data_IF_644847276154
#
_entry.id   IF_644847276154
#
_cell.length_a   1.000
_cell.length_b   1.000
_cell.length_c   1.000
_cell.angle_alpha   90.00
_cell.angle_beta   90.00
_cell.angle_gamma   90.00
#
_symmetry.space_group_name_H-M   'P 1'
#
loop_
_entity.id
_entity.type
_entity.pdbx_description
1 polymer ?
#
# COMPACT_ATOMS: atom_id res chain seq x y z
N UNK A 1 50.09 -7.22 -36.96
CA UNK A 1 49.29 -5.86 -36.93
C UNK A 1 48.05 -6.20 -37.72
N UNK A 2 46.78 -6.00 -37.60
CA UNK A 2 46.13 -5.90 -36.32
C UNK A 2 45.15 -7.44 -35.93
N UNK A 3 44.21 -7.23 -35.33
CA UNK A 3 43.70 -7.02 -34.15
C UNK A 3 42.90 -7.67 -33.55
N UNK A 4 42.00 -7.46 -32.05
CA UNK A 4 41.27 -8.80 -31.39
C UNK A 4 39.95 -7.97 -30.62
N UNK A 5 39.26 -8.30 -31.29
CA UNK A 5 37.64 -7.85 -31.05
C UNK A 5 36.78 -8.56 -31.29
N UNK A 6 36.11 -9.40 -30.43
CA UNK A 6 34.64 -9.59 -30.12
C UNK A 6 34.39 -9.94 -28.89
N UNK A 7 33.99 -8.99 -27.41
CA UNK A 7 33.47 -9.52 -26.76
C UNK A 7 31.62 -9.57 -26.75
N UNK A 8 31.32 -10.51 -27.57
CA UNK A 8 29.60 -10.66 -27.09
C UNK A 8 29.22 -11.40 -26.22
N UNK A 9 28.59 -9.70 -25.22
CA UNK A 9 27.78 -9.94 -23.98
C UNK A 9 26.75 -10.99 -24.48
N UNK A 10 26.37 -12.07 -23.49
CA UNK A 10 25.42 -13.22 -22.84
C UNK A 10 24.33 -12.15 -22.42
N UNK A 11 23.28 -11.60 -22.94
CA UNK A 11 22.33 -10.96 -22.52
C UNK A 11 21.68 -11.86 -22.05
N UNK A 12 21.41 -11.97 -20.85
CA UNK A 12 20.01 -13.01 -19.85
C UNK A 12 19.05 -12.19 -20.46
N UNK A 13 18.27 -13.29 -21.79
CA UNK A 13 17.00 -13.37 -21.94
C UNK A 13 16.21 -13.44 -20.08
N UNK A 14 15.35 -12.43 -19.99
CA UNK A 14 13.63 -12.54 -18.95
C UNK A 14 13.22 -13.19 -19.78
N UNK A 15 12.76 -14.45 -18.59
CA UNK A 15 11.70 -15.12 -19.17
C UNK A 15 10.67 -14.40 -19.82
N UNK A 16 10.23 -14.35 -20.98
CA UNK A 16 9.04 -13.70 -21.42
C UNK A 16 7.51 -14.70 -20.96
N UNK A 17 6.77 -14.28 -20.02
CA UNK A 17 5.26 -15.22 -20.03
C UNK A 17 4.74 -15.86 -20.95
N UNK A 18 4.28 -17.18 -21.02
CA UNK A 18 3.98 -17.98 -21.96
C UNK A 18 2.83 -17.30 -21.82
N UNK A 19 2.13 -16.88 -23.39
CA UNK A 19 1.02 -16.83 -24.08
C UNK A 19 0.08 -17.60 -24.41
N UNK A 20 -0.98 -18.21 -23.92
CA UNK A 20 -1.92 -19.49 -24.77
C UNK A 20 -2.50 -18.64 -26.11
N UNK A 21 -1.63 -18.79 -27.53
CA UNK A 21 -2.23 -18.33 -28.70
C UNK A 21 -4.15 -18.36 -28.59
N UNK A 22 -4.28 -19.83 -28.29
CA UNK A 22 -5.13 -20.01 -28.67
C UNK A 22 -6.84 -19.58 -27.47
N UNK A 23 -6.71 -18.85 -26.95
CA UNK A 23 -7.32 -17.82 -25.94
C UNK A 23 -7.09 -16.56 -25.51
N UNK A 24 -5.45 -16.13 -26.25
CA UNK A 24 -5.05 -14.73 -25.55
C UNK A 24 -4.70 -14.97 -24.20
N UNK A 25 -5.25 -15.73 -23.85
CA UNK A 25 -4.86 -15.80 -21.90
C UNK A 25 -3.03 -15.70 -21.86
N UNK A 26 -2.73 -14.67 -20.93
CA UNK A 26 -1.48 -14.49 -20.59
C UNK A 26 -1.08 -15.23 -19.24
N UNK A 27 -0.50 -16.14 -19.41
CA UNK A 27 -0.43 -16.96 -17.85
C UNK A 27 0.44 -16.17 -16.76
N UNK A 28 0.23 -15.44 -16.67
CA UNK A 28 1.70 -14.82 -15.61
C UNK A 28 1.05 -15.53 -14.09
N UNK A 29 2.28 -16.78 -14.09
CA UNK A 29 1.96 -17.17 -12.42
C UNK A 29 1.59 -16.91 -11.37
N UNK A 30 0.42 -17.68 -11.12
CA UNK A 30 -0.53 -16.98 -9.83
C UNK A 30 0.16 -15.66 -8.92
N UNK A 31 0.22 -15.06 -9.88
CA UNK A 31 0.07 -13.73 -9.36
C UNK A 31 -1.08 -13.40 -8.35
N UNK A 32 -0.99 -13.44 -6.74
CA UNK A 32 -1.84 -13.21 -5.79
C UNK A 32 -2.47 -11.55 -5.94
N UNK A 33 -3.55 -11.60 -6.82
CA UNK A 33 -4.16 -10.60 -7.86
C UNK A 33 -4.55 -9.11 -6.67
N UNK A 34 -3.50 -8.58 -6.33
CA UNK A 34 -4.30 -7.12 -5.82
C UNK A 34 -4.10 -7.24 -3.99
N UNK A 35 -2.74 -7.89 -3.60
CA UNK A 35 -2.70 -8.13 -2.08
C UNK A 35 -1.06 -7.93 -1.53
N UNK A 36 -0.22 -7.11 -2.40
CA UNK A 36 1.58 -7.20 -2.23
C UNK A 36 1.98 -6.09 -1.92
N UNK A 37 2.95 -6.23 -0.86
CA UNK A 37 4.14 -5.02 -0.90
C UNK A 37 5.24 -5.36 -1.12
N UNK A 38 6.10 -4.62 -1.44
CA UNK A 38 7.58 -5.00 -1.90
C UNK A 38 8.23 -5.58 -0.35
N UNK A 39 9.56 -6.35 -0.89
CA UNK A 39 10.13 -7.15 0.26
C UNK A 39 10.93 -5.62 1.39
N UNK A 40 11.29 -4.58 0.38
CA UNK A 40 11.93 -3.20 0.73
C UNK A 40 11.17 -2.45 1.74
N UNK A 41 9.69 -2.47 1.45
CA UNK A 41 8.40 -2.21 2.09
C UNK A 41 8.32 -2.69 3.69
N UNK A 42 8.41 -4.08 3.65
CA UNK A 42 7.95 -5.04 4.67
C UNK A 42 9.69 -5.19 5.63
N UNK A 43 10.37 -5.03 4.96
CA UNK A 43 11.77 -5.01 5.72
C UNK A 43 12.27 -3.67 6.44
N UNK A 44 11.59 -2.60 6.08
CA UNK A 44 11.28 -1.30 7.20
C UNK A 44 10.88 -1.49 8.67
N UNK A 45 10.04 -2.66 8.56
CA UNK A 45 9.31 -2.88 9.90
C UNK A 45 10.58 -4.01 10.73
N UNK A 46 10.75 -3.81 12.45
CA UNK A 46 11.21 -5.02 12.66
C UNK A 46 10.41 -6.23 13.16
N UNK A 47 9.25 -6.07 12.96
CA UNK A 47 8.24 -6.88 12.91
C UNK A 47 7.20 -6.64 12.24
N UNK A 48 7.09 -7.20 11.12
CA UNK A 48 6.31 -7.04 9.55
C UNK A 48 4.62 -8.02 9.93
N UNK A 49 4.61 -8.68 11.10
CA UNK A 49 3.65 -9.84 11.04
C UNK A 49 2.12 -9.38 10.80
N UNK A 50 1.73 -7.87 11.66
CA UNK A 50 0.76 -7.71 11.33
C UNK A 50 0.26 -7.43 10.25
N UNK A 51 1.18 -6.67 9.12
CA UNK A 51 1.04 -6.30 8.07
C UNK A 51 0.77 -7.91 6.92
N UNK A 52 1.62 -8.53 6.89
CA UNK A 52 1.76 -9.58 6.26
C UNK A 52 0.27 -10.72 5.87
N UNK A 53 -0.55 -10.56 8.11
CA UNK A 53 -2.10 -11.48 8.37
C UNK A 53 -2.40 -10.42 7.27
N UNK A 54 -2.60 -8.88 6.96
CA UNK A 54 -3.87 -8.52 6.37
C UNK A 54 -3.44 -8.66 5.11
N UNK A 55 -2.31 -8.84 4.40
CA UNK A 55 -2.00 -8.86 3.25
C UNK A 55 -2.73 -10.28 3.10
N UNK A 56 -2.09 -11.38 3.43
CA UNK A 56 -2.96 -12.99 3.32
C UNK A 56 -4.23 -12.65 3.53
N UNK A 57 -4.94 -11.98 4.32
CA UNK A 57 -6.08 -12.72 4.37
C UNK A 57 -6.84 -11.13 3.36
N UNK A 58 -6.69 -10.23 2.92
CA UNK A 58 -6.59 -9.73 1.45
C UNK A 58 -6.59 -10.91 0.20
N UNK A 59 -5.46 -11.09 -0.06
CA UNK A 59 -5.32 -12.45 -0.74
C UNK A 59 -6.43 -13.22 -0.92
N UNK A 60 -6.85 -13.73 0.04
CA UNK A 60 -8.21 -14.90 0.62
C UNK A 60 -9.51 -14.18 0.46
N UNK A 61 -9.43 -12.86 0.92
CA UNK A 61 -10.99 -12.47 0.66
C UNK A 61 -11.16 -11.71 -0.55
N UNK A 62 -10.19 -10.84 -1.38
CA UNK A 62 -10.79 -9.70 -2.21
C UNK A 62 -11.86 -10.47 -3.29
N UNK A 63 -11.97 -12.01 -3.73
CA UNK A 63 -12.75 -12.56 -4.64
C UNK A 63 -14.11 -13.37 -3.72
N UNK A 64 -13.48 -13.66 -2.63
CA UNK A 64 -14.92 -14.30 -1.91
C UNK A 64 -15.23 -13.85 -1.00
N UNK A 65 -15.09 -12.76 -0.08
CA UNK A 65 -15.66 -12.07 0.62
C UNK A 65 -14.96 -10.13 0.26
N UNK A 66 -15.96 -9.91 -0.68
CA UNK A 66 -15.35 -8.38 -0.73
C UNK A 66 -15.74 -7.78 0.38
N UNK A 67 -16.86 -8.10 1.42
CA UNK A 67 -17.01 -6.98 2.51
C UNK A 67 -16.11 -6.99 3.33
N UNK A 68 -15.67 -8.40 3.68
CA UNK A 68 -14.04 -8.55 4.69
C UNK A 68 -12.82 -7.78 3.81
N UNK A 69 -12.84 -7.92 2.85
CA UNK A 69 -11.56 -7.66 1.84
C UNK A 69 -11.07 -5.59 2.18
N UNK A 70 -12.73 -4.89 2.17
CA UNK A 70 -12.92 -3.92 2.75
C UNK A 70 -12.65 -3.49 3.84
N UNK A 71 -13.19 -4.52 4.75
CA UNK A 71 -12.67 -4.18 6.39
C UNK A 71 -10.83 -4.49 6.23
N UNK A 72 -10.26 -5.44 6.12
CA UNK A 72 -9.23 -5.52 5.76
C UNK A 72 -8.66 -4.51 5.38
N UNK A 73 -8.62 -4.03 4.33
CA UNK A 73 -7.32 -2.66 3.50
C UNK A 73 -7.85 -1.98 4.39
N UNK A 74 -9.26 -1.34 5.32
CA UNK A 74 -8.95 -0.40 6.04
C UNK A 74 -7.77 -0.91 7.11
N UNK A 75 -8.18 -2.04 8.08
CA UNK A 75 -6.55 -2.71 8.90
C UNK A 75 -5.44 -2.17 8.97
N UNK A 76 -5.31 -2.84 7.24
CA UNK A 76 -3.98 -2.82 6.70
C UNK A 76 -3.76 -1.29 6.88
N UNK A 77 -4.46 -0.07 6.68
CA UNK A 77 -4.35 1.21 6.84
C UNK A 77 -3.45 1.52 8.27
N UNK A 78 -4.72 1.02 8.97
CA UNK A 78 -4.28 1.58 10.43
C UNK A 78 -3.39 1.24 11.62
N UNK A 79 -2.91 -0.68 10.63
CA UNK A 79 -1.75 -1.31 11.16
C UNK A 79 -0.43 -0.39 10.77
N UNK A 80 -0.67 -0.15 9.24
CA UNK A 80 0.86 0.64 9.00
C UNK A 80 1.01 1.80 9.43
N UNK A 81 0.22 3.17 9.78
CA UNK A 81 0.09 3.94 10.66
C UNK A 81 0.30 3.98 12.22
N UNK A 82 -0.17 2.95 12.33
CA UNK A 82 1.02 2.59 14.04
C UNK A 82 2.27 2.54 13.89
N UNK A 83 1.83 1.27 13.10
CA UNK A 83 3.76 0.71 12.97
C UNK A 83 4.88 1.69 12.33
N UNK A 84 4.25 2.91 11.33
CA UNK A 84 5.25 4.44 11.19
C UNK A 84 5.52 5.25 12.53
N UNK A 85 4.41 5.16 12.88
CA UNK A 85 3.97 5.93 14.25
C UNK A 85 5.17 5.54 15.17
N UNK A 86 5.09 4.38 15.47
CA UNK A 86 5.63 3.70 16.98
C UNK A 86 7.25 3.43 16.25
N UNK A 87 7.87 3.37 14.56
CA UNK A 87 9.15 3.56 14.43
C UNK A 87 9.59 4.76 14.44
N UNK A 88 9.03 5.66 14.58
CA UNK A 88 9.07 7.23 14.22
C UNK A 88 9.21 7.83 16.00
N UNK A 89 8.73 6.96 16.86
CA UNK A 89 9.01 7.49 18.32
C UNK A 89 7.60 8.49 19.23
N UNK A 90 6.84 8.45 17.57
CA UNK A 90 5.66 9.43 17.48
C UNK A 90 4.66 8.59 18.61
N UNK A 91 3.91 9.46 20.14
CA UNK A 91 2.48 9.23 20.59
C UNK A 91 1.57 8.96 19.66
N UNK A 92 0.59 7.98 20.02
CA UNK A 92 -0.72 8.25 19.27
C UNK A 92 -1.76 7.47 20.60
N UNK A 93 -2.88 7.80 20.78
CA UNK A 93 -4.15 7.13 21.45
C UNK A 93 -4.52 5.84 20.50
N UNK A 94 -5.03 5.11 21.54
CA UNK A 94 -6.00 3.83 21.26
C UNK A 94 -6.95 3.89 20.64
N UNK A 95 -7.62 5.00 20.88
CA UNK A 95 -8.97 5.15 20.28
C UNK A 95 -8.53 6.06 18.79
N UNK A 96 -7.30 6.62 19.11
CA UNK A 96 -7.13 7.54 17.20
C UNK A 96 -7.68 6.76 16.53
N UNK A 97 -8.81 7.93 15.71
CA UNK A 97 -9.38 7.32 14.56
C UNK A 97 -8.04 6.93 12.97
N UNK A 98 -8.63 6.60 12.20
CA UNK A 98 -7.71 6.18 11.03
C UNK A 98 -7.19 7.53 10.56
N UNK A 99 -8.26 8.50 9.92
CA UNK A 99 -7.45 9.83 9.33
C UNK A 99 -6.43 10.67 10.81
N UNK A 100 -6.88 10.63 11.32
CA UNK A 100 -5.52 11.56 12.58
C UNK A 100 -4.41 10.27 12.08
N UNK A 101 -4.38 9.01 12.48
CA UNK A 101 -3.39 8.14 12.39
C UNK A 101 -2.66 8.82 11.03
N UNK A 102 -3.35 8.16 9.85
CA UNK A 102 -2.54 8.64 8.46
C UNK A 102 -1.96 10.50 8.63
N UNK A 103 -2.83 11.05 9.00
CA UNK A 103 -1.85 12.01 9.34
C UNK A 103 -0.64 12.30 9.76
N UNK A 104 -1.02 11.97 10.87
CA UNK A 104 0.15 11.88 11.50
C UNK A 104 1.14 11.28 11.77
N UNK A 105 1.27 9.83 10.51
CA UNK A 105 2.07 9.17 10.22
C UNK A 105 2.98 9.99 9.31
N UNK A 106 1.95 11.06 7.89
CA UNK A 106 2.88 11.15 7.31
C UNK A 106 3.44 12.60 7.44
N UNK A 107 2.82 13.13 8.58
CA UNK A 107 3.68 13.89 9.46
C UNK A 107 5.23 13.79 9.42
N UNK A 108 5.02 12.71 10.59
CA UNK A 108 6.27 12.10 11.10
C UNK A 108 7.36 11.70 10.16
N UNK A 109 6.74 11.29 8.75
CA UNK A 109 7.52 11.17 7.50
C UNK A 109 8.33 11.99 6.75
N UNK A 110 7.75 13.56 7.07
CA UNK A 110 8.13 14.62 6.43
C UNK A 110 6.97 14.83 5.17
N UNK A 111 6.54 13.67 4.54
CA UNK A 111 5.08 13.63 3.68
C UNK A 111 4.34 14.70 3.77
N UNK A 112 4.15 15.59 4.25
CA UNK A 112 2.97 16.46 4.87
C UNK A 112 2.87 17.24 3.79
N UNK A 113 1.59 17.41 2.92
CA UNK A 113 1.99 18.49 2.11
C UNK A 113 2.25 19.82 2.24
N UNK A 114 2.03 20.58 3.82
CA UNK A 114 2.77 21.70 4.21
C UNK A 114 4.22 21.90 4.49
N UNK A 115 4.80 20.17 4.04
CA UNK A 115 6.68 20.18 4.47
C UNK A 115 6.77 20.28 2.93
N UNK A 116 6.31 19.98 1.82
CA UNK A 116 7.28 20.49 0.52
C UNK A 116 6.86 21.68 -0.29
N UNK A 117 8.31 22.17 -0.50
CA UNK A 117 8.50 23.20 -1.09
C UNK A 117 7.05 23.72 -2.23
N UNK A 118 7.21 24.97 -2.57
CA UNK A 118 5.67 25.27 -3.70
C UNK A 118 6.47 24.81 -5.34
N UNK A 119 7.76 24.11 -5.40
CA UNK A 119 8.09 24.20 -6.77
C UNK A 119 7.71 22.99 -6.64
N UNK A 120 7.59 22.00 -6.28
CA UNK A 120 7.30 20.66 -6.22
C UNK A 120 5.45 20.44 -5.89
N UNK A 121 4.67 21.12 -6.51
CA UNK A 121 3.45 21.71 -6.49
C UNK A 121 2.39 20.24 -7.09
N UNK A 122 3.03 19.71 -8.23
CA UNK A 122 2.54 17.92 -8.30
C UNK A 122 2.39 17.45 -7.14
N UNK A 123 3.57 16.70 -6.25
CA UNK A 123 4.04 16.17 -5.74
C UNK A 123 3.00 16.51 -4.13
N UNK A 124 2.97 17.51 -3.81
CA UNK A 124 2.32 18.16 -2.72
C UNK A 124 0.86 17.57 -3.26
N UNK A 125 0.18 18.28 -4.21
CA UNK A 125 -1.03 17.27 -4.37
C UNK A 125 -1.44 16.15 -4.78
N UNK A 126 -0.60 15.09 -5.36
CA UNK A 126 -0.32 13.40 -4.71
C UNK A 126 -0.09 13.30 -3.04
N UNK A 127 0.36 13.64 -2.49
CA UNK A 127 0.27 13.38 -1.21
C UNK A 127 -1.08 13.66 -0.86
N UNK A 128 -1.74 15.15 -0.62
CA UNK A 128 -2.74 15.17 -0.24
C UNK A 128 -4.08 14.47 -0.95
N UNK A 129 -4.13 14.19 -1.98
CA UNK A 129 -4.71 12.93 -2.75
C UNK A 129 -4.68 11.52 -2.48
N UNK A 130 -3.55 11.18 -1.41
CA UNK A 130 -3.46 9.70 -0.42
C UNK A 130 -3.88 10.07 0.30
N UNK A 131 -3.68 10.81 1.18
CA UNK A 131 -4.81 11.28 2.48
C UNK A 131 -6.19 10.97 2.11
N UNK A 132 -6.80 11.46 1.24
CA UNK A 132 -8.35 11.27 0.75
C UNK A 132 -8.35 10.40 0.47
N UNK A 133 -8.05 9.45 -0.26
CA UNK A 133 -7.76 8.26 -0.43
C UNK A 133 -7.72 7.09 0.67
N UNK A 134 -7.21 7.27 1.55
CA UNK A 134 -7.40 6.48 2.59
C UNK A 134 -8.82 7.09 3.06
N UNK A 135 -8.87 8.48 3.50
CA UNK A 135 -10.41 8.87 3.62
C UNK A 135 -11.49 8.10 3.15
N UNK A 136 -11.86 7.68 1.87
CA UNK A 136 -12.56 7.16 1.02
C UNK A 136 -12.71 5.78 0.86
N UNK A 137 -11.48 5.18 1.41
CA UNK A 137 -11.17 3.52 1.95
C UNK A 137 -12.25 3.46 3.18
N UNK A 138 -11.42 4.50 4.37
CA UNK A 138 -12.71 4.61 5.50
C UNK A 138 -14.17 5.07 5.49
N UNK A 139 -14.54 5.54 4.42
CA UNK A 139 -16.22 5.72 4.12
C UNK A 139 -16.49 4.96 3.24
N UNK A 140 -15.95 4.27 2.55
CA UNK A 140 -16.74 2.35 1.77
C UNK A 140 -16.86 1.77 2.76
N UNK A 141 -15.50 1.25 3.58
CA UNK A 141 -15.76 0.52 4.87
C UNK A 141 -16.66 1.00 6.04
N UNK A 142 -16.91 2.00 5.95
CA UNK A 142 -18.52 2.57 7.45
C UNK A 142 -19.64 2.25 6.30
N UNK A 143 -19.51 2.36 5.42
CA UNK A 143 -21.09 1.95 4.48
C UNK A 143 -21.39 0.67 4.53
N UNK A 144 -20.37 -0.12 4.33
CA UNK A 144 -20.48 -1.58 4.34
C UNK A 144 -20.11 -3.05 5.64
N UNK A 145 -19.33 -2.13 6.16
CA UNK A 145 -18.78 -3.19 7.26
C UNK A 145 -20.06 -3.60 8.32
N UNK A 146 -19.23 -4.99 8.84
CA UNK A 146 -20.29 -6.04 9.43
C UNK A 146 -20.30 -5.60 10.69
N UNK A 147 -19.74 -4.39 11.87
CA UNK A 147 -19.59 -4.34 13.64
C UNK A 147 -20.00 -3.82 14.12
N UNK A 148 -21.57 -3.30 13.38
CA UNK A 148 -22.25 -2.77 14.07
C UNK A 148 -24.20 -3.34 13.67
N UNK A 149 -24.42 -4.58 12.95
CA UNK A 149 -25.44 -4.91 13.38
C UNK A 149 -26.40 -4.08 12.22
N UNK A 150 -25.79 -4.08 10.78
CA UNK A 150 -26.82 -3.11 10.03
C UNK A 150 -28.17 -4.40 9.52
N UNK A 151 -29.17 -3.42 9.74
CA UNK A 151 -30.84 -3.95 9.46
C UNK A 151 -30.81 -4.76 7.85
N UNK A 152 -29.74 -4.47 6.95
CA UNK A 152 -29.72 -4.84 6.10
C UNK A 152 -28.57 -5.18 5.45
N UNK A 153 -28.18 -6.25 4.47
CA UNK A 153 -26.75 -6.23 4.58
C UNK A 153 -26.35 -5.65 2.96
N UNK A 154 -25.32 -4.55 2.80
CA UNK A 154 -25.05 -3.81 1.54
C UNK A 154 -24.60 -5.09 0.79
N UNK A 155 -25.43 -5.12 -0.27
CA UNK A 155 -25.09 -5.88 -1.40
C UNK A 155 -24.48 -5.29 -2.78
N UNK A 156 -23.99 -3.92 -2.63
CA UNK A 156 -23.35 -3.05 -3.47
C UNK A 156 -21.81 -3.57 -3.63
N UNK A 157 -20.92 -4.32 -2.94
CA UNK A 157 -19.77 -4.30 -2.85
C UNK A 157 -19.74 -5.49 -3.90
N UNK A 158 -18.52 -5.11 -4.49
CA UNK A 158 -18.49 -6.70 -5.63
C UNK A 158 -16.59 -6.56 -5.77
N UNK A 159 -16.47 -7.77 -6.14
CA UNK A 159 -14.56 -8.08 -6.44
C UNK A 159 -13.56 -6.58 -6.86
N UNK A 160 -14.56 -6.44 -7.44
CA UNK A 160 -13.97 -5.33 -8.18
C UNK A 160 -13.76 -4.01 -7.59
N UNK A 161 -15.04 -3.56 -6.44
CA UNK A 161 -14.62 -2.56 -5.82
C UNK A 161 -13.98 -3.41 -4.71
N UNK A 162 -13.87 -4.61 -4.18
CA UNK A 162 -13.15 -4.73 -3.25
C UNK A 162 -11.43 -4.56 -3.67
N UNK A 163 -11.20 -4.76 -4.93
CA UNK A 163 -9.45 -4.93 -5.76
C UNK A 163 -9.14 -3.17 -6.10
N UNK A 164 -10.57 -2.19 -6.14
CA UNK A 164 -9.85 -1.20 -6.08
C UNK A 164 -9.84 -0.15 -4.67
N UNK A 165 -10.28 -0.73 -3.39
CA UNK A 165 -10.18 -0.43 -2.26
C UNK A 165 -8.82 -0.78 -1.77
N UNK A 166 -8.49 -1.92 -2.15
CA UNK A 166 -7.43 -2.75 -1.41
C UNK A 166 -6.45 -2.08 -2.41
N UNK A 167 -6.70 -1.77 -3.83
CA UNK A 167 -5.22 -1.00 -4.21
C UNK A 167 -4.73 0.15 -3.82
N UNK A 168 -5.98 1.24 -3.52
CA UNK A 168 -5.81 2.04 -2.62
C UNK A 168 -5.39 1.95 -1.60
N UNK A 169 -5.50 1.58 -0.81
CA UNK A 169 -5.09 0.93 0.75
C UNK A 169 -3.59 0.78 0.34
N UNK A 170 -3.03 -0.07 -0.23
CA UNK A 170 -2.14 -0.70 -0.88
C UNK A 170 -0.71 0.35 -1.27
N UNK A 171 -1.21 1.72 -2.30
CA UNK A 171 -0.62 2.73 -2.19
C UNK A 171 0.32 3.37 -1.32
N UNK A 172 -0.55 3.56 -0.76
CA UNK A 172 -0.50 4.59 0.32
C UNK A 172 0.19 3.54 1.86
N UNK A 173 0.16 2.41 1.38
CA UNK A 173 1.34 1.92 2.59
C UNK A 173 2.45 1.15 2.30
N UNK A 174 2.66 0.97 0.58
CA UNK A 174 3.64 0.85 0.25
C UNK A 174 4.29 2.77 0.21
N UNK A 175 4.03 3.67 0.10
CA UNK A 175 4.84 5.00 -0.24
C UNK A 175 5.26 5.06 1.41
N UNK A 176 4.32 4.67 2.54
CA UNK A 176 4.93 5.63 3.81
C UNK A 176 5.53 4.28 4.53
N UNK A 177 5.70 2.98 3.90
CA UNK A 177 6.90 1.95 4.31
C UNK A 177 8.51 1.83 3.43
N UNK A 178 8.24 2.42 2.29
CA UNK A 178 9.45 2.95 1.66
C UNK A 178 10.19 4.03 2.17
N UNK A 179 9.38 5.09 1.94
CA UNK A 179 9.68 6.25 2.61
C UNK A 179 10.39 5.96 4.53
N UNK A 180 9.88 4.90 4.98
CA UNK A 180 10.69 4.45 6.29
C UNK A 180 11.70 3.69 5.95
N UNK A 181 12.07 3.24 4.89
CA UNK A 181 13.17 1.97 4.60
C UNK A 181 14.32 2.99 4.15
N UNK A 182 13.95 4.16 3.46
CA UNK A 182 14.79 4.71 2.37
C UNK A 182 15.71 6.01 3.58
N UNK A 183 16.74 5.55 3.21
CA UNK A 183 18.04 6.48 3.82
C UNK A 183 18.09 7.51 4.00
N UNK A 184 17.68 8.44 2.70
CA UNK A 184 18.08 9.38 2.29
C UNK A 184 16.34 10.48 2.68
N UNK A 185 15.92 9.64 3.06
CA UNK A 185 14.68 10.26 3.41
C UNK A 185 14.29 11.22 4.46
N UNK A 186 13.05 12.60 4.25
CA UNK A 186 13.66 13.62 4.93
C UNK A 186 13.70 13.97 6.60
N UNK A 187 12.36 12.30 7.01
CA UNK A 187 12.55 12.33 8.51
C UNK A 187 13.82 12.62 9.07
N UNK A 188 15.08 11.42 8.55
CA UNK A 188 16.04 11.25 8.86
C UNK A 188 17.18 12.58 9.14
N UNK A 189 16.66 13.50 8.35
CA UNK A 189 17.39 14.92 8.28
C UNK A 189 16.68 15.91 9.39
N UNK A 190 15.14 16.02 9.88
CA UNK A 190 14.87 16.95 9.74
C UNK A 190 14.87 15.98 11.78
N UNK A 191 15.68 17.00 12.71
CA UNK A 191 16.11 17.21 14.19
C UNK A 191 14.77 16.81 14.70
N UNK A 192 14.69 16.33 16.03
CA UNK A 192 13.31 15.89 16.70
C UNK A 192 12.88 17.21 17.57
#
# INVERSE_FOLDING_TARGET
MPCSATCCRRFSRTPQPAVDESTGTVRIGRLVAGAQLTAVALNALPDPQSIQDHLHRLADSVDTDPRLAVSTAKALIESTAKCVLTARERSYTRSAKVPALVNAAQESLGLAAKSVSDEDRALRQALQSLVTLTQSVTEIRNSVGIDHGAEEVPRWVRPRHARLVVGAAQVWCQLMLETLADLDAPWRHSKS
#
